data_IF_501193827266
#
_entry.id   IF_501193827266
#
_cell.length_a   1.000
_cell.length_b   1.000
_cell.length_c   1.000
_cell.angle_alpha   90.00
_cell.angle_beta   90.00
_cell.angle_gamma   90.00
#
_symmetry.space_group_name_H-M   'P 1'
#
loop_
_entity.id
_entity.type
_entity.pdbx_description
1 polymer ?
#
# COMPACT_ATOMS: atom_id res chain seq x y z
N UNK A 1 -1.72 7.83 -22.81
CA UNK A 1 -2.14 7.08 -21.70
C UNK A 1 -3.72 8.21 -21.01
N UNK A 2 -5.24 7.76 -20.76
CA UNK A 2 -5.44 8.01 -20.37
C UNK A 2 -5.09 8.37 -18.74
N UNK A 3 -5.28 10.20 -18.46
CA UNK A 3 -4.69 10.18 -17.45
C UNK A 3 -5.50 9.65 -16.21
N UNK A 4 -6.44 8.75 -15.91
CA UNK A 4 -7.01 7.90 -14.75
C UNK A 4 -6.31 6.89 -14.71
N UNK A 5 -5.82 6.31 -15.99
CA UNK A 5 -5.25 5.11 -15.96
C UNK A 5 -3.79 5.17 -15.51
N UNK A 6 -3.17 6.35 -15.54
CA UNK A 6 -1.81 6.58 -15.10
C UNK A 6 -2.30 7.51 -13.58
N UNK A 7 -2.97 7.68 -12.77
CA UNK A 7 -3.42 7.69 -11.76
C UNK A 7 -3.19 6.76 -10.91
N UNK A 8 -4.11 5.72 -11.24
CA UNK A 8 -3.98 4.34 -10.63
C UNK A 8 -3.01 3.54 -10.18
N UNK A 9 -1.93 3.79 -11.70
CA UNK A 9 -0.70 3.12 -11.81
C UNK A 9 0.45 3.84 -10.82
N UNK A 10 0.35 5.10 -10.83
CA UNK A 10 1.04 6.21 -9.86
C UNK A 10 1.15 5.50 -8.39
N UNK A 11 -0.37 5.94 -8.02
CA UNK A 11 -1.39 5.11 -6.71
C UNK A 11 -0.51 3.81 -6.32
N UNK A 12 -0.94 3.02 -7.48
CA UNK A 12 -0.31 1.72 -6.88
C UNK A 12 1.40 1.36 -6.67
N UNK A 13 2.13 2.51 -6.88
CA UNK A 13 2.98 2.61 -7.02
C UNK A 13 3.78 3.17 -5.20
N UNK A 14 2.70 4.09 -5.19
CA UNK A 14 2.51 5.19 -4.14
C UNK A 14 2.65 3.80 -2.30
N UNK A 15 1.04 2.71 -2.63
CA UNK A 15 1.04 1.83 -2.02
C UNK A 15 1.91 1.10 -2.03
N UNK A 16 2.44 0.41 -2.42
CA UNK A 16 3.54 -0.64 -2.60
C UNK A 16 4.87 -0.27 -2.14
N UNK A 17 5.39 1.59 -2.24
CA UNK A 17 6.43 1.50 -2.17
C UNK A 17 6.04 1.74 0.04
N UNK A 18 4.81 2.47 0.48
CA UNK A 18 4.64 2.92 1.65
C UNK A 18 4.79 1.04 2.42
N UNK A 19 3.84 0.37 1.87
CA UNK A 19 3.89 -1.05 2.60
C UNK A 19 5.69 -1.33 2.59
N UNK A 20 5.97 -1.24 1.69
CA UNK A 20 7.97 -1.51 1.52
C UNK A 20 8.19 -1.01 2.98
N UNK A 21 8.20 0.01 2.92
CA UNK A 21 8.74 0.87 4.65
C UNK A 21 8.31 0.22 5.88
N UNK A 22 6.77 -0.24 6.02
CA UNK A 22 5.95 -0.63 7.22
C UNK A 22 6.69 -1.82 7.75
N UNK A 23 6.99 -2.95 6.32
CA UNK A 23 7.06 -4.00 6.51
C UNK A 23 9.34 -4.17 7.13
N UNK A 24 9.52 -3.01 6.55
CA UNK A 24 11.11 -3.40 6.97
C UNK A 24 11.82 -2.39 7.72
N UNK A 25 10.82 -1.49 8.59
CA UNK A 25 11.10 -0.51 8.99
C UNK A 25 10.29 -0.24 10.05
N UNK A 26 9.12 0.09 9.83
CA UNK A 26 8.36 0.95 10.86
C UNK A 26 7.62 -0.05 12.13
N UNK A 27 7.13 -1.36 11.88
CA UNK A 27 6.76 -2.40 12.75
C UNK A 27 7.86 -2.46 13.44
N UNK A 28 9.32 -2.77 12.93
CA UNK A 28 10.42 -3.04 14.12
C UNK A 28 10.97 -1.85 14.66
N UNK A 29 10.23 -0.92 14.46
CA UNK A 29 10.77 0.60 15.11
C UNK A 29 9.75 0.47 15.89
N UNK A 30 8.68 -0.12 15.54
CA UNK A 30 7.89 0.39 16.77
C UNK A 30 7.92 0.22 18.26
N UNK A 31 7.86 1.06 19.18
CA UNK A 31 8.14 1.12 20.08
C UNK A 31 6.89 0.58 21.45
N UNK A 32 5.96 0.54 21.16
CA UNK A 32 4.48 0.67 21.74
C UNK A 32 3.49 -0.85 21.27
N UNK A 33 3.10 -1.00 22.15
CA UNK A 33 2.06 -2.67 21.49
C UNK A 33 1.03 -1.74 20.68
N UNK A 34 0.23 -0.44 20.72
CA UNK A 34 -0.66 0.53 19.56
C UNK A 34 -0.44 0.95 18.51
N UNK A 35 0.82 1.09 18.18
CA UNK A 35 2.33 1.39 18.02
C UNK A 35 2.32 0.20 16.32
N UNK A 36 2.54 -0.84 17.21
CA UNK A 36 2.42 -2.29 16.34
C UNK A 36 1.31 -2.52 15.34
N UNK A 37 0.17 -2.54 16.71
CA UNK A 37 -1.06 -2.70 15.99
C UNK A 37 -1.53 -1.75 15.18
N UNK A 38 -1.32 -0.61 15.09
CA UNK A 38 -1.66 0.47 14.07
C UNK A 38 -0.83 -0.02 13.15
N UNK A 39 0.70 -0.40 12.90
CA UNK A 39 1.75 -0.35 11.81
C UNK A 39 0.93 -1.50 11.24
N UNK A 40 0.62 -2.55 12.22
CA UNK A 40 0.10 -4.07 11.39
C UNK A 40 -1.41 -3.73 10.93
N UNK A 41 -2.23 -3.25 11.28
CA UNK A 41 -3.42 -2.82 10.43
C UNK A 41 -3.23 -1.91 9.25
N UNK A 42 -2.50 -0.89 9.37
CA UNK A 42 -1.65 -0.10 8.27
C UNK A 42 -1.22 -0.92 6.76
N UNK A 43 0.12 -2.14 7.41
CA UNK A 43 0.10 -3.16 6.42
C UNK A 43 -1.21 -3.80 5.91
N UNK A 44 -1.66 -4.75 6.46
CA UNK A 44 -3.32 -5.14 5.87
C UNK A 44 -3.92 -4.40 5.28
N UNK A 45 -4.31 -3.09 5.21
CA UNK A 45 -5.47 -2.15 4.14
C UNK A 45 -4.42 -2.03 3.17
N UNK A 46 -3.30 -1.41 3.01
CA UNK A 46 -2.33 -1.61 1.92
C UNK A 46 -2.17 -2.72 0.87
N UNK A 47 -2.10 -4.01 1.89
CA UNK A 47 -2.05 -4.91 0.52
C UNK A 47 -3.08 -5.05 -0.25
N UNK A 48 -4.60 -4.87 0.59
CA UNK A 48 -5.69 -5.28 -0.17
C UNK A 48 -5.84 -3.40 -0.72
N UNK A 49 -5.65 -2.37 -0.76
CA UNK A 49 -5.41 -1.51 -1.85
C UNK A 49 -4.82 -1.76 -2.83
N UNK A 50 -3.11 -2.31 -2.76
CA UNK A 50 -2.63 -2.68 -3.68
C UNK A 50 -3.42 -3.77 -5.25
N UNK A 51 -3.40 -4.71 -4.49
CA UNK A 51 -4.71 -5.97 -4.97
C UNK A 51 -5.82 -5.70 -5.44
N UNK A 52 -6.28 -4.24 -4.84
CA UNK A 52 -7.84 -3.82 -5.74
C UNK A 52 -7.45 -2.73 -6.77
N UNK A 53 -5.81 -1.67 -6.81
CA UNK A 53 -5.56 -0.85 -7.66
C UNK A 53 -4.70 -1.97 -8.99
N UNK A 54 -3.85 -2.96 -8.42
CA UNK A 54 -4.12 -3.91 -9.98
C UNK A 54 -5.32 -4.42 -10.60
N UNK A 55 -6.18 -4.77 -10.06
CA UNK A 55 -7.62 -5.39 -10.42
C UNK A 55 -8.17 -4.07 -11.64
N UNK A 56 -7.81 -3.22 -10.85
CA UNK A 56 -8.63 -1.80 -11.55
C UNK A 56 -7.71 -1.82 -12.66
N UNK A 57 -6.33 -1.80 -12.87
CA UNK A 57 -5.75 -1.05 -13.49
C UNK A 57 -5.83 -2.67 -14.90
N UNK A 58 -5.98 -3.69 -14.19
CA UNK A 58 -6.01 -4.79 -15.50
C UNK A 58 -7.18 -4.96 -16.11
N UNK A 59 -8.55 -4.11 -15.92
CA UNK A 59 -9.51 -3.59 -16.44
C UNK A 59 -9.69 -2.28 -17.10
N UNK A 60 -8.36 -2.00 -17.04
CA UNK A 60 -8.26 -0.71 -18.16
C UNK A 60 -7.06 -0.92 -19.06
N UNK A 61 -6.73 -2.40 -19.17
CA UNK A 61 -5.18 -2.99 -20.43
C UNK A 61 -6.14 -3.51 -21.40
#
# INVERSE_FOLDING_TARGET
MDNHLYNLMIQMVQEAKSLKRIESNYLDEADCDDCKAFWGKMKADKEEHVADLEKLIKGHI
#
